data_IF_024304549570
#
_entry.id   IF_024304549570
#
_cell.length_a   1.000
_cell.length_b   1.000
_cell.length_c   1.000
_cell.angle_alpha   90.00
_cell.angle_beta   90.00
_cell.angle_gamma   90.00
#
_symmetry.space_group_name_H-M   'P 1'
#
loop_
_entity.id
_entity.type
_entity.pdbx_description
1 polymer ?
#
# COMPACT_ATOMS: atom_id res chain seq x y z
N UNK A 1 -7.46 -22.42 -11.53
CA UNK A 1 -6.08 -21.29 -12.04
C UNK A 1 -7.22 -20.12 -13.05
N UNK A 2 -7.81 -19.16 -12.48
CA UNK A 2 -8.44 -18.14 -12.99
C UNK A 2 -7.16 -16.70 -12.99
N UNK A 3 -5.72 -16.97 -13.44
CA UNK A 3 -5.14 -15.88 -13.31
C UNK A 3 -5.18 -15.64 -14.50
N UNK A 4 -5.25 -13.62 -14.39
CA UNK A 4 -5.53 -12.85 -15.87
C UNK A 4 -4.65 -13.43 -16.53
N UNK A 5 -5.09 -13.45 -17.95
CA UNK A 5 -4.16 -14.20 -19.07
C UNK A 5 -3.13 -12.32 -18.86
N UNK A 6 -1.83 -12.44 -18.94
CA UNK A 6 -1.31 -10.83 -19.26
C UNK A 6 -0.64 -11.62 -20.49
N UNK A 7 -0.60 -10.60 -21.61
CA UNK A 7 -0.35 -10.42 -22.74
C UNK A 7 0.66 -9.17 -23.24
N UNK A 8 2.09 -9.84 -23.56
CA UNK A 8 3.08 -8.96 -23.23
C UNK A 8 3.33 -8.83 -25.08
N UNK A 9 3.63 -8.07 -25.52
CA UNK A 9 4.25 -7.77 -27.04
C UNK A 9 5.58 -8.03 -26.95
N UNK A 10 6.14 -8.59 -27.49
CA UNK A 10 7.55 -9.67 -28.05
C UNK A 10 7.94 -9.77 -29.53
N UNK A 11 9.63 -8.81 -29.97
CA UNK A 11 9.87 -9.07 -31.42
C UNK A 11 10.48 -10.47 -31.37
N UNK A 12 9.71 -11.44 -32.10
CA UNK A 12 10.34 -13.16 -32.08
C UNK A 12 10.51 -13.11 -33.84
N UNK A 13 11.58 -14.07 -33.68
CA UNK A 13 11.93 -14.45 -35.36
C UNK A 13 11.32 -15.89 -36.05
N UNK A 14 11.53 -15.95 -37.26
CA UNK A 14 10.82 -16.91 -37.42
C UNK A 14 10.97 -18.77 -36.83
N UNK A 15 12.17 -18.77 -36.11
CA UNK A 15 11.63 -20.07 -35.09
C UNK A 15 11.54 -19.63 -33.73
N UNK A 16 10.60 -18.56 -33.69
CA UNK A 16 10.21 -17.68 -32.32
C UNK A 16 10.90 -17.36 -30.97
N UNK A 17 12.64 -17.44 -30.89
CA UNK A 17 13.19 -16.40 -30.79
C UNK A 17 12.83 -15.08 -30.21
N UNK A 18 13.47 -14.39 -29.01
CA UNK A 18 13.49 -13.07 -28.72
C UNK A 18 14.03 -12.59 -29.76
N UNK A 19 13.90 -11.72 -31.17
CA UNK A 19 14.59 -10.80 -31.77
C UNK A 19 14.13 -9.52 -32.15
N UNK A 20 15.02 -8.43 -31.24
CA UNK A 20 15.07 -7.59 -30.95
C UNK A 20 15.34 -6.53 -32.50
N UNK A 21 15.63 -7.27 -33.16
CA UNK A 21 16.22 -6.47 -34.30
C UNK A 21 15.53 -6.30 -35.42
N UNK A 22 14.88 -8.01 -36.19
CA UNK A 22 14.40 -8.23 -37.28
C UNK A 22 13.05 -9.01 -37.15
N UNK A 23 12.38 -9.23 -35.71
CA UNK A 23 11.07 -10.11 -35.09
C UNK A 23 10.39 -9.40 -35.75
N UNK A 24 8.89 -9.98 -35.65
CA UNK A 24 7.95 -9.88 -36.00
C UNK A 24 6.90 -9.21 -34.29
N UNK A 25 6.66 -8.45 -34.42
CA UNK A 25 5.62 -8.34 -33.22
C UNK A 25 4.70 -9.63 -33.23
N UNK A 26 4.88 -10.08 -32.29
CA UNK A 26 3.66 -11.21 -31.62
C UNK A 26 3.45 -10.54 -30.22
N UNK A 27 1.93 -11.34 -30.22
CA UNK A 27 1.65 -11.12 -28.54
C UNK A 27 1.59 -12.62 -27.90
N UNK A 28 2.99 -12.30 -26.99
CA UNK A 28 2.56 -13.74 -26.51
C UNK A 28 2.00 -13.38 -25.05
N UNK A 29 1.57 -14.71 -24.36
CA UNK A 29 1.26 -14.75 -23.15
C UNK A 29 2.20 -15.53 -22.32
N UNK A 30 2.30 -14.67 -21.35
CA UNK A 30 3.21 -14.58 -20.29
C UNK A 30 2.64 -15.84 -19.00
N UNK A 31 3.46 -16.83 -19.41
CA UNK A 31 2.52 -18.11 -18.22
C UNK A 31 3.56 -17.68 -17.50
N UNK A 32 3.32 -17.42 -16.31
CA UNK A 32 3.94 -16.77 -14.75
C UNK A 32 3.76 -18.09 -14.18
N UNK A 33 4.58 -19.07 -13.67
CA UNK A 33 4.04 -19.60 -12.27
C UNK A 33 4.32 -18.54 -11.24
N UNK A 34 3.01 -18.37 -10.74
CA UNK A 34 2.66 -17.65 -9.50
C UNK A 34 2.74 -19.01 -8.39
N UNK A 35 3.03 -18.61 -7.29
CA UNK A 35 2.76 -19.39 -5.98
C UNK A 35 1.16 -18.91 -5.81
N UNK A 36 0.45 -20.10 -5.30
CA UNK A 36 -1.12 -20.02 -4.97
C UNK A 36 -1.40 -18.85 -4.11
N UNK A 37 -1.95 -18.08 -3.80
CA UNK A 37 -2.75 -16.44 -3.29
C UNK A 37 -3.21 -17.53 -1.99
N UNK A 38 -3.06 -16.73 -1.08
CA UNK A 38 -3.66 -17.57 0.34
C UNK A 38 -3.83 -16.45 1.16
N UNK A 39 -4.77 -16.67 2.07
CA UNK A 39 -5.17 -15.53 3.28
C UNK A 39 -5.32 -16.62 4.16
N UNK A 40 -4.47 -16.32 5.40
CA UNK A 40 -4.47 -16.78 6.90
C UNK A 40 -4.32 -15.75 7.82
N UNK A 41 -5.47 -16.01 8.83
CA UNK A 41 -6.19 -14.84 9.82
C UNK A 41 -6.32 -15.99 10.72
N UNK A 42 -5.14 -14.93 12.09
CA UNK A 42 -5.62 -15.40 13.63
C UNK A 42 -5.78 -14.46 14.37
N UNK A 43 -6.91 -14.61 15.61
CA UNK A 43 -7.18 -13.37 16.24
C UNK A 43 -8.06 -13.97 17.53
N UNK A 44 -7.21 -13.54 18.51
CA UNK A 44 -7.70 -13.24 19.78
C UNK A 44 -8.89 -12.28 20.43
N UNK A 45 -10.19 -12.31 20.63
CA UNK A 45 -10.94 -11.09 20.87
C UNK A 45 -12.07 -11.40 22.41
N UNK A 46 -11.84 -10.48 23.20
CA UNK A 46 -12.81 -10.03 23.65
C UNK A 46 -13.76 -8.54 23.93
N UNK A 47 -15.17 -8.79 23.03
CA UNK A 47 -15.67 -7.73 23.09
C UNK A 47 -17.08 -7.62 23.12
N UNK A 48 -17.72 -7.03 24.31
CA UNK A 48 -19.26 -7.25 24.13
C UNK A 48 -19.87 -6.41 23.10
N UNK A 49 -20.71 -7.06 22.49
CA UNK A 49 -22.20 -6.60 21.42
C UNK A 49 -22.87 -5.41 22.23
N UNK A 50 -23.30 -4.61 21.56
CA UNK A 50 -24.43 -3.64 21.92
C UNK A 50 -25.31 -4.79 22.35
N UNK A 51 -26.69 -3.69 23.04
CA UNK A 51 -28.11 -4.63 22.83
C UNK A 51 -28.85 -4.62 21.45
N UNK A 52 -28.51 -3.24 20.57
CA UNK A 52 -29.09 -2.92 19.38
C UNK A 52 -28.45 -3.96 17.82
N UNK A 53 -27.52 -4.31 18.47
CA UNK A 53 -26.64 -5.50 17.60
C UNK A 53 -27.27 -6.46 17.20
N UNK A 54 -27.91 -7.17 16.00
CA UNK A 54 -28.22 -8.20 15.95
C UNK A 54 -27.41 -9.31 15.39
N UNK A 55 -27.98 -10.18 16.85
CA UNK A 55 -27.27 -11.31 16.67
C UNK A 55 -27.33 -12.20 15.28
N UNK A 56 -26.39 -11.30 14.49
CA UNK A 56 -26.47 -12.23 13.77
C UNK A 56 -25.04 -13.97 13.97
N UNK A 57 -25.61 -14.94 13.93
CA UNK A 57 -25.31 -16.12 14.02
C UNK A 57 -25.50 -16.52 15.94
N UNK A 58 -27.07 -16.34 16.30
CA UNK A 58 -26.99 -17.32 17.25
C UNK A 58 -28.12 -18.63 16.87
N UNK A 59 -27.73 -19.95 17.25
CA UNK A 59 -27.89 -21.35 17.22
C UNK A 59 -29.50 -21.69 16.53
N UNK A 60 -30.34 -20.42 17.05
CA UNK A 60 -31.74 -21.05 15.81
C UNK A 60 -31.80 -20.02 14.85
N UNK A 61 -30.83 -19.99 14.29
CA UNK A 61 -30.57 -19.49 12.70
C UNK A 61 -29.68 -20.35 12.03
N UNK A 62 -29.38 -21.55 12.30
CA UNK A 62 -29.04 -22.31 11.57
C UNK A 62 -27.31 -21.67 10.58
N UNK A 63 -26.49 -22.70 11.52
CA UNK A 63 -25.23 -22.50 11.11
C UNK A 63 -24.41 -21.24 11.72
N UNK A 64 -23.44 -21.23 11.97
CA UNK A 64 -22.56 -20.44 12.92
C UNK A 64 -22.17 -19.13 12.10
N UNK A 65 -22.96 -18.05 12.68
CA UNK A 65 -22.97 -16.85 11.91
C UNK A 65 -21.56 -15.89 11.93
N UNK A 66 -21.69 -14.75 11.08
CA UNK A 66 -20.16 -14.24 10.54
C UNK A 66 -19.53 -13.96 12.33
N UNK A 67 -20.24 -13.84 12.96
CA UNK A 67 -19.80 -13.50 14.66
C UNK A 67 -18.54 -14.30 15.17
N UNK A 68 -19.03 -15.61 14.74
CA UNK A 68 -17.90 -16.55 15.00
C UNK A 68 -17.25 -17.28 13.95
N UNK A 69 -16.73 -16.37 13.00
CA UNK A 69 -16.07 -16.35 11.55
C UNK A 69 -15.35 -15.25 12.09
N UNK A 70 -15.43 -14.15 12.35
CA UNK A 70 -14.62 -13.07 12.68
C UNK A 70 -14.51 -11.90 11.73
N UNK A 71 -15.47 -12.31 10.04
CA UNK A 71 -15.51 -11.54 9.15
C UNK A 71 -16.64 -10.31 9.23
N UNK A 72 -17.20 -9.96 10.51
CA UNK A 72 -18.23 -8.69 10.57
C UNK A 72 -17.68 -7.57 11.43
N UNK A 73 -18.47 -6.96 10.71
CA UNK A 73 -18.13 -5.14 11.32
C UNK A 73 -18.82 -4.92 13.15
N UNK A 74 -17.67 -4.96 13.38
CA UNK A 74 -18.46 -4.65 15.18
C UNK A 74 -18.55 -3.27 14.94
N UNK A 75 -19.55 -3.08 15.59
CA UNK A 75 -20.28 -1.11 15.58
C UNK A 75 -19.41 -0.71 17.28
N UNK A 76 -18.94 -1.70 17.79
CA UNK A 76 -18.12 -1.69 19.19
C UNK A 76 -16.76 -1.49 18.86
N UNK A 77 -16.04 -1.85 17.82
CA UNK A 77 -15.05 -1.57 17.41
C UNK A 77 -14.24 0.26 17.33
N UNK A 78 -15.49 0.32 16.38
CA UNK A 78 -15.44 2.05 16.48
C UNK A 78 -16.10 2.75 17.54
N UNK A 79 -16.59 2.31 18.49
CA UNK A 79 -17.24 3.16 19.74
C UNK A 79 -16.74 3.58 20.89
N UNK A 80 -16.63 4.57 21.19
CA UNK A 80 -15.75 5.07 22.27
C UNK A 80 -15.93 4.90 23.70
N UNK A 81 -17.15 4.40 23.84
CA UNK A 81 -17.59 3.38 24.87
C UNK A 81 -18.32 2.17 24.90
N UNK A 82 -17.57 1.32 25.49
CA UNK A 82 -17.78 0.07 25.49
C UNK A 82 -19.10 -0.58 25.94
N UNK A 83 -19.56 -1.65 25.88
CA UNK A 83 -21.31 -1.89 26.34
C UNK A 83 -20.34 -2.44 28.43
N UNK A 84 -19.70 -3.68 28.44
CA UNK A 84 -19.18 -3.76 29.68
C UNK A 84 -17.92 -3.20 30.32
N UNK A 85 -18.11 -2.93 31.29
CA UNK A 85 -17.19 -2.62 32.61
C UNK A 85 -15.87 -3.55 32.69
N UNK A 86 -14.42 -2.50 32.71
CA UNK A 86 -13.46 -3.75 32.64
C UNK A 86 -12.66 -3.52 31.12
N UNK A 87 -11.66 -4.78 30.97
CA UNK A 87 -11.23 -4.51 29.72
C UNK A 87 -12.34 -5.39 28.76
N UNK A 88 -11.94 -4.85 27.39
CA UNK A 88 -12.14 -5.39 25.74
C UNK A 88 -10.79 -5.11 25.30
N UNK A 89 -10.87 -6.49 24.27
CA UNK A 89 -9.14 -6.75 23.47
C UNK A 89 -10.07 -7.22 22.07
N UNK A 90 -8.87 -6.79 21.32
CA UNK A 90 -9.03 -7.76 19.88
C UNK A 90 -7.30 -7.29 19.44
N UNK A 91 -6.58 -8.84 18.93
CA UNK A 91 -5.32 -8.88 18.53
C UNK A 91 -5.95 -9.86 17.58
N UNK A 92 -5.30 -9.27 16.37
CA UNK A 92 -5.58 -9.78 14.84
C UNK A 92 -4.29 -9.79 14.43
N UNK A 93 -4.17 -11.18 13.53
CA UNK A 93 -2.79 -10.59 12.92
C UNK A 93 -3.17 -11.95 11.48
N UNK A 94 -2.72 -10.97 10.59
CA UNK A 94 -3.17 -11.72 8.72
C UNK A 94 -2.07 -11.95 8.10
N UNK A 95 -1.61 -12.79 7.92
CA UNK A 95 -0.83 -13.19 6.46
C UNK A 95 -1.39 -13.87 5.10
N UNK A 96 -1.80 -12.84 4.25
CA UNK A 96 -2.07 -12.52 2.78
C UNK A 96 -0.68 -12.63 1.42
N UNK A 97 -1.25 -13.67 0.42
CA UNK A 97 -0.09 -13.29 -0.40
C UNK A 97 -1.17 -13.39 -1.71
N UNK A 98 -0.87 -12.14 -2.61
CA UNK A 98 -1.57 -11.24 -4.04
C UNK A 98 -0.46 -11.60 -4.64
N UNK A 99 -0.72 -12.17 -5.79
CA UNK A 99 0.30 -11.90 -7.12
C UNK A 99 1.99 -11.78 -6.82
N UNK A 100 2.63 -12.90 -5.99
CA UNK A 100 3.62 -13.26 -5.44
C UNK A 100 3.98 -12.44 -4.23
N UNK A 101 3.46 -11.46 -4.28
CA UNK A 101 3.74 -10.57 -3.13
C UNK A 101 2.59 -11.12 -1.56
N UNK A 102 4.11 -10.80 -0.94
CA UNK A 102 3.40 -11.06 0.65
C UNK A 102 2.97 -9.95 1.67
N UNK A 103 1.88 -10.03 2.08
CA UNK A 103 1.60 -8.58 3.16
C UNK A 103 0.96 -9.21 4.62
N UNK A 104 1.68 -8.72 5.90
CA UNK A 104 1.49 -9.35 7.10
C UNK A 104 0.85 -7.79 7.59
N UNK A 105 -0.44 -8.01 8.20
CA UNK A 105 -1.00 -7.02 8.55
C UNK A 105 -1.04 -7.63 10.39
N UNK A 106 -1.69 -6.60 10.94
CA UNK A 106 -1.60 -6.23 12.59
C UNK A 106 -2.69 -5.70 13.18
N UNK A 107 -3.33 -6.38 13.95
CA UNK A 107 -4.38 -4.92 14.62
C UNK A 107 -4.17 -5.53 16.08
N UNK A 108 -4.34 -4.47 16.75
CA UNK A 108 -4.28 -4.63 18.14
C UNK A 108 -5.16 -3.28 19.33
N UNK A 109 -6.40 -3.53 19.52
CA UNK A 109 -7.13 -2.57 20.33
C UNK A 109 -7.54 -3.68 21.50
N UNK A 110 -6.91 -2.47 22.62
CA UNK A 110 -7.52 -2.81 24.24
C UNK A 110 -8.32 -1.25 24.58
N UNK A 111 -9.38 -1.69 24.92
CA UNK A 111 -10.09 -0.65 25.79
C UNK A 111 -10.17 -0.89 27.09
N UNK A 112 -10.32 0.29 28.11
CA UNK A 112 -10.98 0.32 29.95
C UNK A 112 -11.82 0.70 29.85
N UNK A 113 -12.92 -0.12 30.23
CA UNK A 113 -14.57 1.06 30.69
C UNK A 113 -14.11 1.16 32.49
N UNK A 114 -14.03 1.94 33.30
CA UNK A 114 -14.18 2.26 34.36
C UNK A 114 -15.33 3.22 34.72
N UNK A 115 -15.74 3.06 35.93
CA UNK A 115 -16.54 3.76 36.46
C UNK A 115 -16.57 5.26 35.64
N UNK A 116 -15.57 5.60 36.12
CA UNK A 116 -14.77 7.11 35.84
C UNK A 116 -14.30 7.84 35.04
N UNK A 117 -13.54 6.71 34.15
CA UNK A 117 -12.91 6.88 33.24
C UNK A 117 -13.22 5.81 32.21
N UNK A 118 -12.30 5.90 30.27
CA UNK A 118 -12.47 5.46 29.93
C UNK A 118 -10.62 5.34 29.46
N UNK A 119 -9.77 4.23 28.61
CA UNK A 119 -8.99 4.60 28.35
C UNK A 119 -8.80 3.58 27.05
N UNK A 120 -8.43 3.91 25.47
CA UNK A 120 -7.84 3.40 24.55
C UNK A 120 -7.17 3.08 23.64
N UNK A 121 -6.60 2.44 23.70
CA UNK A 121 -5.49 2.17 22.82
C UNK A 121 -5.34 1.29 21.74
N UNK A 122 -5.24 1.79 20.60
CA UNK A 122 -5.41 1.10 19.03
C UNK A 122 -3.60 1.35 18.38
N UNK A 123 -3.48 -0.12 17.96
CA UNK A 123 -2.41 -0.32 16.87
C UNK A 123 -2.70 -0.99 15.65
N UNK A 124 -2.91 -0.33 14.32
CA UNK A 124 -2.97 -1.03 13.20
C UNK A 124 -1.58 -0.45 11.84
N UNK A 125 -1.53 -1.93 11.66
CA UNK A 125 -0.52 -1.83 10.84
C UNK A 125 -0.77 -3.02 9.68
N UNK A 126 -1.29 -2.50 8.75
CA UNK A 126 -2.34 -2.58 7.51
C UNK A 126 -1.49 -2.79 5.91
N UNK A 127 -0.85 -3.83 6.17
CA UNK A 127 0.57 -3.59 4.62
C UNK A 127 0.15 -3.60 3.16
N UNK A 128 -1.10 -4.40 3.51
CA UNK A 128 -1.98 -4.18 1.72
C UNK A 128 -2.72 -3.24 1.40
N UNK A 129 -3.14 -2.58 2.77
CA UNK A 129 -4.09 -1.38 2.17
C UNK A 129 -2.64 0.17 2.46
N UNK A 130 -1.47 -0.35 2.82
CA UNK A 130 -0.75 0.90 3.17
C UNK A 130 -1.08 1.76 4.64
N UNK A 131 -1.47 1.27 5.28
CA UNK A 131 -2.15 1.93 6.53
C UNK A 131 -1.43 1.63 8.09
N UNK A 132 -0.41 2.38 8.75
CA UNK A 132 -0.19 2.20 9.77
C UNK A 132 -0.79 3.39 10.65
N UNK A 133 -0.91 3.18 12.01
CA UNK A 133 -1.42 4.25 12.77
C UNK A 133 -1.28 3.74 14.04
N UNK A 134 -0.94 4.30 15.35
CA UNK A 134 -1.06 4.37 16.50
C UNK A 134 -2.25 5.67 17.25
N UNK A 135 -3.61 5.02 18.04
CA UNK A 135 -4.21 6.22 18.68
C UNK A 135 -3.94 6.08 20.23
N UNK A 136 -4.20 6.74 20.95
CA UNK A 136 -4.71 6.34 22.67
C UNK A 136 -5.29 7.68 22.66
N UNK A 137 -6.16 7.16 23.45
CA UNK A 137 -7.46 8.35 23.77
C UNK A 137 -7.70 8.06 25.50
N UNK A 138 -7.55 8.88 26.20
CA UNK A 138 -8.18 8.74 27.53
C UNK A 138 -9.49 9.72 28.03
N UNK A 139 -10.27 9.29 28.04
CA UNK A 139 -12.06 10.09 28.55
C UNK A 139 -11.92 10.29 30.47
N UNK A 140 -12.44 11.04 30.97
CA UNK A 140 -13.16 10.85 32.03
C UNK A 140 -14.48 11.50 31.87
N UNK A 141 -15.52 10.38 32.40
CA UNK A 141 -16.78 10.35 32.73
C UNK A 141 -17.45 10.27 34.09
N UNK A 142 -18.49 11.13 33.89
CA UNK A 142 -19.08 11.33 35.29
C UNK A 142 -20.61 11.09 35.35
N UNK A 143 -21.53 9.99 35.77
CA UNK A 143 -22.62 9.94 35.59
C UNK A 143 -23.63 10.77 36.98
N UNK A 144 -24.31 11.33 36.74
CA UNK A 144 -25.34 11.98 37.44
C UNK A 144 -26.65 11.27 37.47
N UNK A 145 -27.04 10.63 38.74
CA UNK A 145 -28.69 10.14 38.41
C UNK A 145 -29.66 11.45 38.39
N UNK A 146 -30.69 11.99 38.28
CA UNK A 146 -31.54 12.29 38.13
C UNK A 146 -32.85 11.50 38.25
N UNK A 147 -33.77 11.94 39.22
CA UNK A 147 -35.22 10.91 39.73
C UNK A 147 -35.73 10.02 38.61
N UNK A 148 -35.82 10.91 37.29
CA UNK A 148 -36.51 10.17 36.47
C UNK A 148 -35.13 10.09 34.86
N UNK A 149 -33.94 10.14 35.28
CA UNK A 149 -33.00 10.50 34.23
C UNK A 149 -31.93 9.83 34.53
N UNK A 150 -30.62 9.78 34.16
CA UNK A 150 -29.29 9.79 33.95
C UNK A 150 -28.53 10.61 32.63
N UNK A 151 -27.71 11.58 33.50
CA UNK A 151 -26.91 12.41 32.61
C UNK A 151 -25.41 11.77 32.43
N UNK A 152 -24.74 11.31 31.50
CA UNK A 152 -23.52 11.26 31.45
C UNK A 152 -22.41 12.09 30.74
N UNK A 153 -21.75 12.89 31.74
CA UNK A 153 -20.95 13.84 30.55
C UNK A 153 -19.33 13.39 30.88
N UNK A 154 -18.49 13.45 30.15
CA UNK A 154 -17.61 12.94 29.32
C UNK A 154 -16.69 14.16 28.66
N UNK A 155 -15.66 14.14 28.77
CA UNK A 155 -14.24 15.49 28.44
C UNK A 155 -13.14 14.03 28.37
N UNK A 156 -12.33 14.46 27.11
CA UNK A 156 -11.14 13.54 26.88
C UNK A 156 -10.55 13.89 26.08
N UNK A 157 -9.11 13.39 25.53
CA UNK A 157 -7.80 13.61 25.15
C UNK A 157 -7.46 12.26 24.12
N UNK A 158 -7.58 12.77 23.22
CA UNK A 158 -6.88 11.85 22.16
C UNK A 158 -5.77 12.07 21.25
N UNK A 159 -4.84 11.26 21.40
CA UNK A 159 -3.70 11.49 20.67
C UNK A 159 -3.54 10.27 19.51
N UNK A 160 -3.64 10.53 18.12
CA UNK A 160 -2.71 9.79 17.27
C UNK A 160 -1.69 10.11 16.78
N UNK A 161 -1.05 8.71 16.12
CA UNK A 161 0.52 9.23 15.32
C UNK A 161 0.53 8.38 14.10
N UNK A 162 0.55 8.77 13.17
CA UNK A 162 0.27 7.98 11.53
C UNK A 162 2.07 8.67 10.83
N UNK A 163 2.50 7.59 10.16
CA UNK A 163 3.45 8.04 8.83
C UNK A 163 2.70 8.71 7.93
N UNK A 164 3.63 9.75 7.34
CA UNK A 164 2.45 10.70 6.37
C UNK A 164 2.36 10.10 5.01
N UNK A 165 0.95 10.32 5.02
CA UNK A 165 0.67 10.24 3.72
C UNK A 165 -0.01 11.26 2.56
N UNK A 166 -0.31 10.63 1.16
CA UNK A 166 -1.02 11.64 0.48
C UNK A 166 0.20 12.64 -0.20
N UNK A 167 1.46 13.01 -0.22
CA UNK A 167 1.87 13.69 -0.37
C UNK A 167 2.16 13.66 -2.35
N UNK A 168 2.56 14.20 -2.38
CA UNK A 168 2.27 14.05 -4.39
C UNK A 168 3.80 13.67 -4.46
N UNK A 169 4.44 13.18 -5.56
CA UNK A 169 5.93 13.39 -5.32
C UNK A 169 6.48 14.69 -6.04
N UNK A 170 5.65 14.78 -6.81
CA UNK A 170 6.27 16.22 -7.04
C UNK A 170 5.92 17.37 -6.05
N UNK A 171 5.70 17.12 -4.78
CA UNK A 171 5.52 18.11 -3.84
C UNK A 171 7.06 17.66 -3.04
N UNK A 172 7.69 16.52 -3.14
CA UNK A 172 8.58 15.67 -2.00
C UNK A 172 9.92 16.52 -2.79
N UNK A 173 9.86 16.59 -4.16
CA UNK A 173 11.33 16.56 -4.46
C UNK A 173 10.27 17.13 -6.35
N UNK A 174 11.39 18.08 -7.06
CA UNK A 174 10.84 18.13 -7.96
C UNK A 174 12.32 18.18 -9.14
N UNK A 175 12.99 17.94 -8.48
CA UNK A 175 14.64 17.12 -9.45
C UNK A 175 14.80 16.35 -10.63
N UNK A 176 14.34 15.36 -9.98
CA UNK A 176 14.04 14.22 -11.08
C UNK A 176 13.04 14.71 -12.28
N UNK A 177 12.19 15.66 -12.67
CA UNK A 177 11.72 16.16 -13.73
C UNK A 177 11.79 17.68 -14.36
N UNK A 178 12.79 18.57 -13.47
CA UNK A 178 13.13 20.31 -13.45
C UNK A 178 14.37 20.05 -14.30
N UNK A 179 15.19 19.03 -13.55
CA UNK A 179 16.53 18.89 -13.62
C UNK A 179 17.02 17.73 -14.69
N UNK A 180 18.04 17.27 -14.62
CA UNK A 180 18.89 15.97 -15.50
C UNK A 180 18.25 14.79 -15.32
N UNK A 181 17.03 14.60 -15.23
CA UNK A 181 16.56 13.19 -14.73
C UNK A 181 17.52 12.22 -14.70
N UNK A 182 18.78 11.71 -15.47
CA UNK A 182 19.69 10.54 -15.55
C UNK A 182 21.21 11.11 -14.97
N UNK A 183 21.11 12.23 -14.08
CA UNK A 183 22.07 12.82 -12.75
C UNK A 183 21.27 12.48 -11.62
N UNK A 184 19.92 12.52 -11.77
CA UNK A 184 18.97 11.88 -10.62
C UNK A 184 19.26 11.08 -10.27
N UNK A 185 18.78 10.09 -11.57
CA UNK A 185 19.23 8.44 -11.11
C UNK A 185 20.92 8.14 -10.84
N UNK A 186 21.71 8.31 -11.29
CA UNK A 186 22.97 8.30 -10.94
C UNK A 186 23.13 8.48 -9.41
N UNK A 187 22.85 9.41 -8.98
CA UNK A 187 22.69 10.36 -7.73
C UNK A 187 22.47 9.56 -6.62
N UNK A 188 20.99 8.98 -6.69
CA UNK A 188 19.65 8.34 -5.85
C UNK A 188 19.47 7.27 -5.63
N UNK A 189 19.70 6.68 -7.11
CA UNK A 189 19.23 5.10 -7.15
C UNK A 189 21.28 4.20 -7.37
N UNK A 190 22.15 5.37 -7.42
CA UNK A 190 23.34 4.39 -7.59
C UNK A 190 23.64 3.85 -9.17
N UNK A 191 22.59 4.53 -9.86
CA UNK A 191 22.90 3.55 -11.28
C UNK A 191 23.76 4.20 -11.87
N UNK A 192 24.61 3.74 -13.24
CA UNK A 192 25.30 4.38 -14.22
C UNK A 192 25.14 4.08 -15.26
N UNK A 193 25.07 5.29 -16.45
CA UNK A 193 24.80 5.14 -17.97
C UNK A 193 26.42 5.17 -18.33
N UNK A 194 26.58 4.51 -19.51
CA UNK A 194 27.83 4.54 -20.44
C UNK A 194 27.27 5.06 -21.89
N UNK A 195 27.86 6.06 -22.16
CA UNK A 195 27.76 6.36 -23.39
C UNK A 195 28.29 5.52 -24.16
N UNK A 196 27.36 5.33 -26.07
CA UNK A 196 27.62 4.40 -27.56
C UNK A 196 27.58 5.03 -28.25
N UNK A 197 27.92 5.17 -29.31
CA UNK A 197 27.99 4.74 -30.27
C UNK A 197 27.70 4.37 -31.33
N UNK A 198 27.17 4.72 -32.59
CA UNK A 198 27.56 3.11 -33.80
C UNK A 198 29.28 3.58 -34.02
N UNK A 199 29.93 2.45 -34.67
CA UNK A 199 30.91 2.16 -34.97
C UNK A 199 31.64 1.93 -36.24
N UNK A 200 30.72 1.53 -37.29
CA UNK A 200 30.54 0.28 -38.13
C UNK A 200 31.51 0.36 -38.98
N UNK A 201 32.78 1.23 -39.08
CA UNK A 201 33.87 1.48 -39.33
C UNK A 201 35.28 0.50 -38.92
N UNK A 202 35.14 0.66 -37.12
CA UNK A 202 35.90 0.19 -36.40
C UNK A 202 37.08 1.44 -36.03
N UNK A 203 37.04 2.73 -36.44
CA UNK A 203 38.06 2.91 -36.25
C UNK A 203 37.97 3.77 -34.90
N UNK A 204 36.63 3.42 -34.05
CA UNK A 204 36.50 4.71 -32.36
C UNK A 204 36.11 5.80 -32.35
N UNK A 205 35.97 6.18 -34.01
CA UNK A 205 34.96 7.64 -34.30
C UNK A 205 33.47 7.47 -34.30
N UNK A 206 32.64 8.65 -33.69
CA UNK A 206 31.11 8.21 -34.36
C UNK A 206 30.86 8.22 -35.84
N UNK A 207 30.65 7.51 -36.29
CA UNK A 207 29.92 7.23 -38.07
C UNK A 207 28.94 7.95 -38.35
N UNK A 208 28.35 8.51 -36.65
CA UNK A 208 26.94 8.95 -37.30
C UNK A 208 25.72 7.55 -36.80
N UNK A 209 24.49 7.70 -37.28
CA UNK A 209 23.47 7.38 -36.53
C UNK A 209 23.05 6.69 -37.30
N UNK A 210 22.36 5.41 -37.44
CA UNK A 210 21.48 4.57 -38.10
C UNK A 210 20.11 4.49 -37.81
N UNK A 211 19.66 4.86 -39.78
CA UNK A 211 17.94 5.14 -39.76
C UNK A 211 17.50 3.71 -40.18
N UNK A 212 16.54 3.42 -38.64
CA UNK A 212 16.34 1.64 -38.61
C UNK A 212 14.76 2.37 -39.86
N UNK A 213 14.92 1.17 -40.71
CA UNK A 213 13.92 0.94 -42.00
C UNK A 213 12.62 -0.39 -41.30
N UNK A 214 11.34 -0.19 -41.24
CA UNK A 214 10.30 -1.00 -41.73
C UNK A 214 10.84 -1.42 -42.08
N UNK A 215 11.24 -3.46 -41.59
CA UNK A 215 11.22 -4.38 -42.40
C UNK A 215 9.70 -5.09 -43.85
N UNK A 216 8.63 -4.18 -43.30
CA UNK A 216 7.96 -4.85 -44.22
C UNK A 216 7.23 -3.53 -45.19
N UNK A 217 7.41 -2.12 -45.23
CA UNK A 217 7.54 -1.51 -46.31
C UNK A 217 8.39 -0.18 -46.61
N UNK A 218 9.91 -0.74 -45.89
CA UNK A 218 10.99 -0.15 -46.27
C UNK A 218 10.93 1.40 -46.19
N UNK A 219 10.47 1.91 -44.73
CA UNK A 219 9.97 3.25 -44.91
C UNK A 219 11.03 3.29 -43.46
N UNK A 220 11.73 4.77 -43.49
CA UNK A 220 12.43 4.80 -42.15
C UNK A 220 11.54 5.10 -41.13
N UNK A 221 11.35 4.38 -40.11
CA UNK A 221 10.97 4.86 -38.76
C UNK A 221 11.36 4.80 -37.37
N UNK A 222 12.57 5.06 -37.77
CA UNK A 222 13.31 5.82 -36.19
C UNK A 222 15.43 6.23 -36.77
N UNK A 223 15.58 6.37 -36.24
CA UNK A 223 17.29 6.78 -36.06
C UNK A 223 17.49 6.46 -34.72
N UNK A 224 18.83 5.53 -34.46
CA UNK A 224 19.82 5.18 -33.79
C UNK A 224 21.07 5.69 -33.61
N UNK A 225 21.65 6.93 -32.66
CA UNK A 225 22.82 7.24 -33.43
C UNK A 225 24.00 6.87 -31.95
N UNK A 226 23.36 7.45 -31.27
CA UNK A 226 24.21 7.61 -29.77
C UNK A 226 23.12 7.66 -28.90
N UNK A 227 23.20 7.11 -27.75
CA UNK A 227 22.44 6.30 -26.61
C UNK A 227 23.30 6.20 -25.48
N UNK A 228 22.80 5.89 -24.50
CA UNK A 228 22.84 5.61 -23.10
C UNK A 228 22.42 3.84 -22.65
N UNK A 229 23.78 3.01 -22.44
CA UNK A 229 23.14 1.74 -21.99
C UNK A 229 23.48 2.28 -19.83
N UNK A 230 22.64 1.57 -19.49
CA UNK A 230 22.00 1.59 -18.01
C UNK A 230 22.56 0.41 -17.13
N UNK A 231 23.22 0.63 -16.36
CA UNK A 231 24.06 -0.14 -15.48
C UNK A 231 23.60 -0.32 -13.78
N UNK A 232 23.20 -1.25 -13.27
CA UNK A 232 22.91 -0.86 -11.29
C UNK A 232 24.07 -0.56 -10.45
N UNK A 233 23.70 -0.94 -9.18
CA UNK A 233 25.09 -0.18 -8.94
C UNK A 233 25.78 -1.52 -8.49
N UNK A 234 25.64 -2.31 -9.07
CA UNK A 234 26.62 -3.83 -8.99
C UNK A 234 27.43 -3.91 -10.30
N UNK A 235 26.77 -3.25 -11.51
CA UNK A 235 27.43 -2.76 -12.48
C UNK A 235 26.57 -3.81 -13.50
N UNK A 236 25.56 -4.95 -13.33
CA UNK A 236 24.77 -5.20 -14.48
C UNK A 236 24.07 -4.61 -14.86
N UNK A 237 23.85 -4.78 -16.06
CA UNK A 237 23.39 -3.97 -17.32
C UNK A 237 21.48 -4.02 -17.34
N UNK A 238 21.18 -2.63 -16.87
CA UNK A 238 19.50 -2.72 -16.78
C UNK A 238 19.04 -2.37 -18.16
N UNK A 239 19.35 -1.50 -19.02
CA UNK A 239 18.83 -1.46 -20.53
C UNK A 239 20.00 -0.65 -21.28
N UNK A 240 19.42 -0.81 -22.35
CA UNK A 240 20.46 0.07 -23.58
C UNK A 240 19.80 0.74 -24.31
N UNK A 241 18.99 1.59 -23.62
CA UNK A 241 19.41 2.83 -24.51
C UNK A 241 18.59 3.78 -23.34
N UNK A 242 18.54 5.12 -22.95
CA UNK A 242 17.56 6.29 -22.17
C UNK A 242 16.13 5.90 -22.23
N UNK A 243 15.97 5.55 -23.30
CA UNK A 243 14.38 5.43 -23.45
C UNK A 243 14.10 4.03 -22.64
N UNK A 244 14.26 2.70 -23.06
CA UNK A 244 13.83 2.16 -22.49
C UNK A 244 14.36 2.13 -20.60
N UNK A 245 15.37 2.64 -20.12
CA UNK A 245 15.74 2.58 -19.00
C UNK A 245 14.25 3.89 -18.09
N UNK A 246 14.50 4.92 -19.14
CA UNK A 246 13.40 6.36 -18.24
C UNK A 246 11.75 5.66 -18.36
N UNK A 247 11.83 4.50 -19.34
CA UNK A 247 9.97 3.87 -19.19
C UNK A 247 9.86 2.62 -18.66
N UNK A 248 10.96 1.68 -18.36
CA UNK A 248 10.50 0.82 -17.82
C UNK A 248 11.64 0.09 -16.73
N UNK A 249 12.15 1.31 -16.06
CA UNK A 249 13.05 0.94 -14.83
C UNK A 249 12.90 2.39 -13.95
N UNK A 250 12.55 3.55 -14.71
CA UNK A 250 13.05 4.69 -13.66
C UNK A 250 12.10 5.04 -13.04
N UNK A 251 10.61 4.47 -13.23
CA UNK A 251 9.46 4.77 -12.59
C UNK A 251 9.27 4.00 -11.12
N UNK A 252 9.83 2.88 -11.21
CA UNK A 252 9.79 1.78 -10.12
C UNK A 252 10.88 2.38 -9.23
N UNK A 253 12.40 2.59 -9.63
CA UNK A 253 13.30 3.23 -8.84
C UNK A 253 12.75 4.49 -8.30
N UNK A 254 12.17 5.58 -9.09
CA UNK A 254 11.61 6.63 -8.25
C UNK A 254 10.91 6.33 -7.46
N UNK A 255 9.35 5.58 -7.54
CA UNK A 255 8.40 5.18 -6.46
C UNK A 255 9.38 4.64 -5.08
N UNK A 256 10.00 3.97 -5.33
CA UNK A 256 10.89 3.39 -4.52
C UNK A 256 11.90 3.99 -3.35
N UNK A 257 12.15 5.32 -4.04
CA UNK A 257 12.69 6.43 -3.35
C UNK A 257 12.17 7.14 -2.83
N UNK A 258 10.85 7.57 -3.20
CA UNK A 258 9.45 8.68 -2.78
C UNK A 258 9.31 7.48 -1.48
N UNK A 259 8.93 6.94 -1.87
CA UNK A 259 8.52 5.59 -0.59
C UNK A 259 9.07 6.20 0.82
N UNK A 260 10.65 5.82 0.45
CA UNK A 260 11.86 6.20 1.61
C UNK A 260 11.79 7.65 2.34
N UNK A 261 11.60 8.64 1.31
CA UNK A 261 11.29 9.89 1.59
C UNK A 261 10.55 10.59 2.24
N UNK A 262 9.15 9.55 1.84
CA UNK A 262 8.11 9.83 2.68
C UNK A 262 7.94 9.35 4.30
N UNK A 263 8.77 7.94 4.02
CA UNK A 263 9.36 7.31 5.32
C UNK A 263 9.92 8.08 6.14
N UNK A 264 11.29 8.80 5.75
CA UNK A 264 12.14 9.86 6.41
C UNK A 264 11.34 11.13 6.99
N UNK A 265 10.57 11.32 5.71
CA UNK A 265 9.68 12.63 6.73
C UNK A 265 8.86 12.27 8.42
N UNK A 266 8.90 11.12 8.91
CA UNK A 266 8.93 10.83 10.05
C UNK A 266 7.35 10.48 10.18
N UNK A 267 6.78 10.64 11.38
CA UNK A 267 5.17 10.93 11.71
C UNK A 267 4.40 11.95 11.82
N UNK A 268 3.17 11.96 11.33
CA UNK A 268 2.50 13.20 11.83
C UNK A 268 1.85 12.40 13.46
N UNK A 269 1.59 13.76 14.33
CA UNK A 269 1.00 13.58 14.84
C UNK A 269 -0.49 14.86 15.28
N UNK A 270 -1.09 14.04 15.76
CA UNK A 270 -2.79 14.59 15.90
C UNK A 270 -3.15 14.96 17.20
N UNK A 271 -3.65 15.74 17.80
CA UNK A 271 -4.04 16.05 19.51
C UNK A 271 -5.43 16.28 19.12
N UNK A 272 -6.67 15.55 20.01
CA UNK A 272 -7.47 16.05 19.72
C UNK A 272 -8.50 15.95 21.11
N UNK A 273 -9.52 17.31 21.09
CA UNK A 273 -9.94 17.02 22.66
C UNK A 273 -11.71 16.92 22.40
N UNK A 274 -11.86 15.81 23.45
CA UNK A 274 -13.55 15.46 22.72
C UNK A 274 -14.33 15.70 24.04
N UNK A 275 -16.06 15.89 23.66
CA UNK A 275 -16.57 16.36 24.88
C UNK A 275 -17.91 15.78 24.13
N UNK A 276 -18.75 14.60 25.39
CA UNK A 276 -19.77 14.04 25.53
C UNK A 276 -20.86 14.41 26.31
N UNK A 277 -21.63 14.50 25.91
CA UNK A 277 -23.21 14.73 26.67
C UNK A 277 -24.48 13.42 25.94
N UNK A 278 -24.70 12.26 27.11
CA UNK A 278 -25.53 11.56 26.95
C UNK A 278 -26.82 11.77 28.16
N UNK A 279 -28.31 11.76 27.54
CA UNK A 279 -29.01 11.63 28.30
C UNK A 279 -30.20 10.97 28.29
N UNK A 280 -29.99 10.32 29.17
CA UNK A 280 -31.00 8.71 29.25
C UNK A 280 -32.42 9.32 30.16
N UNK A 281 -33.93 9.66 29.65
CA UNK A 281 -34.99 9.90 30.15
C UNK A 281 -35.25 7.99 30.51
N UNK A 282 -35.87 7.91 31.76
CA UNK A 282 -36.64 6.41 32.25
C UNK A 282 -38.09 6.69 31.83
N UNK A 283 -38.71 6.31 30.63
CA UNK A 283 -39.98 5.98 31.06
C UNK A 283 -40.58 5.12 31.71
N UNK A 284 -41.70 5.12 32.23
CA UNK A 284 -42.44 4.15 32.87
C UNK A 284 -43.06 3.69 31.69
N UNK A 285 -43.37 2.23 31.39
CA UNK A 285 -43.40 0.93 31.18
C UNK A 285 -45.11 0.98 31.26
#
# INVERSE_FOLDING_TARGET
KWEDDRYRLSLLDEDGNPDWFNGTISVNKEDRELDPDFDFSFGLRKIARFHYEPKRGVKNAGVGGDWYKGNESSPNDAATIGRVKGFEYLVKYEENRRWDEKFTSQEYNLRYLGDWFIAKIKYHDLQLEDIKYSQADLRFRKEFLLEDASLNLSVGIGAREHPVYGFAPTVVDTTWYTGSWWEFAADEFGVSDKYYFGDTDGDGQPDGGMTIYDAATGEPIGWVGTDFRWFDADGNLMAMSDREFYQYHFPSLLEAWFDEQLKGLGSQREVSISLGLDWYQYTEN
#
